data_IF_657199150007
#
_entry.id   IF_657199150007
#
_cell.length_a   1.000
_cell.length_b   1.000
_cell.length_c   1.000
_cell.angle_alpha   90.00
_cell.angle_beta   90.00
_cell.angle_gamma   90.00
#
_symmetry.space_group_name_H-M   'P 1'
#
loop_
_entity.id
_entity.type
_entity.pdbx_description
1 polymer ?
#
# COMPACT_ATOMS: atom_id res chain seq x y z
N UNK A 1 7.83 8.75 32.73
CA UNK A 1 8.53 9.58 31.50
C UNK A 1 10.09 9.63 31.55
N UNK A 2 10.72 9.05 30.84
CA UNK A 2 12.16 9.32 30.75
C UNK A 2 13.17 10.56 31.06
N UNK A 3 13.64 10.75 31.82
CA UNK A 3 14.44 12.33 32.40
C UNK A 3 14.92 13.08 30.66
N UNK A 4 15.53 12.06 29.97
CA UNK A 4 15.72 12.62 28.39
C UNK A 4 14.63 13.06 27.55
N UNK A 5 13.90 12.22 27.67
CA UNK A 5 12.81 13.24 26.66
C UNK A 5 12.15 14.27 27.57
N UNK A 6 11.79 14.41 28.68
CA UNK A 6 11.93 15.93 29.35
C UNK A 6 12.80 17.22 29.03
N UNK A 7 14.08 16.49 29.10
CA UNK A 7 15.41 17.70 28.53
C UNK A 7 14.74 17.70 27.18
N UNK A 8 14.82 17.27 26.14
CA UNK A 8 14.04 17.01 24.92
C UNK A 8 13.73 18.14 24.66
N UNK A 9 12.24 17.72 25.31
CA UNK A 9 10.98 18.87 25.06
C UNK A 9 11.34 20.11 25.77
N UNK A 10 11.88 20.50 26.72
CA UNK A 10 12.43 21.55 27.27
C UNK A 10 13.34 22.79 26.43
N UNK A 11 14.37 21.77 25.90
CA UNK A 11 14.75 22.59 24.81
C UNK A 11 14.08 22.84 23.39
N UNK A 12 13.14 22.18 23.23
CA UNK A 12 12.34 22.39 22.04
C UNK A 12 10.81 23.23 22.10
N UNK A 13 11.12 23.90 23.26
CA UNK A 13 9.78 24.71 24.03
C UNK A 13 9.98 25.66 23.03
N UNK A 14 9.02 26.29 22.46
CA UNK A 14 8.78 27.67 21.20
C UNK A 14 9.48 27.21 20.29
N UNK A 15 9.91 26.22 20.10
CA UNK A 15 10.40 26.06 18.87
C UNK A 15 9.67 25.20 17.68
N UNK A 16 9.39 25.49 16.32
CA UNK A 16 8.28 24.69 15.77
C UNK A 16 8.86 23.30 15.82
N UNK A 17 7.64 22.11 15.55
CA UNK A 17 8.12 20.93 15.75
C UNK A 17 8.12 20.42 14.54
N UNK A 18 9.47 20.66 13.86
CA UNK A 18 10.19 19.85 12.56
C UNK A 18 9.65 18.67 12.60
N UNK A 19 9.71 17.51 13.57
CA UNK A 19 9.01 16.58 13.25
C UNK A 19 7.86 16.31 12.79
N UNK A 20 7.14 16.57 12.73
CA UNK A 20 5.56 17.38 11.99
C UNK A 20 5.52 17.96 10.87
N UNK A 21 7.14 18.63 10.50
CA UNK A 21 6.88 19.84 9.15
C UNK A 21 6.81 18.56 8.36
N UNK A 22 5.94 18.99 6.93
CA UNK A 22 5.86 18.35 5.71
C UNK A 22 7.25 18.82 5.18
N UNK A 23 8.38 19.04 5.44
CA UNK A 23 9.12 18.69 4.85
C UNK A 23 9.69 17.38 4.37
N UNK A 24 9.89 16.50 3.40
CA UNK A 24 10.23 16.00 2.95
C UNK A 24 11.47 15.67 3.01
N UNK A 25 11.71 14.05 3.42
CA UNK A 25 12.90 13.39 3.58
C UNK A 25 13.11 13.40 2.13
N UNK A 26 14.50 13.15 2.57
CA UNK A 26 15.48 12.91 0.96
C UNK A 26 15.46 11.84 0.24
N UNK A 27 14.66 10.57 0.53
CA UNK A 27 14.13 9.18 0.37
C UNK A 27 12.82 9.23 -0.11
N UNK A 28 11.92 10.24 -0.32
CA UNK A 28 10.86 10.22 -0.58
C UNK A 28 10.32 10.26 -1.73
N UNK A 29 8.92 9.72 -2.48
CA UNK A 29 8.68 9.86 -3.48
C UNK A 29 8.59 11.27 -3.98
N UNK A 30 9.24 11.57 -5.35
CA UNK A 30 8.62 12.65 -5.64
C UNK A 30 7.33 12.59 -6.02
N UNK A 31 6.68 14.00 -6.81
CA UNK A 31 5.09 14.19 -6.98
C UNK A 31 5.04 13.17 -8.65
N UNK A 32 5.99 13.61 -9.08
CA UNK A 32 5.98 12.43 -10.68
C UNK A 32 6.00 11.26 -10.66
N UNK A 33 6.68 10.90 -9.53
CA UNK A 33 6.89 9.16 -9.12
C UNK A 33 5.06 8.71 -8.74
N UNK A 34 4.80 10.12 -7.60
CA UNK A 34 3.75 9.69 -7.31
C UNK A 34 2.55 9.65 -8.03
N UNK A 35 2.19 10.20 -9.58
CA UNK A 35 1.22 10.06 -10.32
C UNK A 35 1.42 8.97 -11.18
N UNK A 36 2.76 8.47 -11.15
CA UNK A 36 3.32 6.98 -12.26
C UNK A 36 2.57 6.01 -11.35
N UNK A 37 2.75 6.10 -9.77
CA UNK A 37 1.98 4.50 -9.42
C UNK A 37 0.73 5.29 -9.45
N UNK A 38 -0.20 6.06 -9.18
CA UNK A 38 -1.68 5.97 -9.64
C UNK A 38 -2.00 5.40 -10.63
N UNK A 39 -1.47 6.35 -12.08
CA UNK A 39 -1.80 5.74 -13.59
C UNK A 39 -1.39 4.08 -13.88
N UNK A 40 -0.20 3.86 -13.31
CA UNK A 40 -0.06 2.09 -13.18
C UNK A 40 -1.13 1.18 -12.58
N UNK A 41 -1.83 2.01 -11.29
CA UNK A 41 -2.77 1.43 -10.55
C UNK A 41 -4.50 1.29 -10.86
N UNK A 42 -4.12 2.14 -11.94
CA UNK A 42 -5.88 2.29 -13.09
C UNK A 42 -5.36 1.61 -14.23
N UNK A 43 -4.36 1.58 -14.38
CA UNK A 43 -4.31 0.66 -16.17
C UNK A 43 -4.15 -0.84 -15.17
N UNK A 44 -4.00 -1.44 -14.20
CA UNK A 44 -4.05 -2.38 -13.41
C UNK A 44 -5.08 -2.47 -12.22
N UNK A 45 -6.53 -2.37 -12.23
CA UNK A 45 -7.17 -2.35 -11.03
C UNK A 45 -7.84 -3.52 -10.58
N UNK A 46 -7.30 -5.20 -11.43
CA UNK A 46 -7.35 -5.70 -10.47
C UNK A 46 -6.25 -6.60 -9.54
N UNK A 47 -5.21 -5.51 -10.04
CA UNK A 47 -3.78 -5.87 -9.03
C UNK A 47 -3.95 -5.28 -7.57
N UNK A 48 -3.57 -5.92 -6.67
CA UNK A 48 -3.24 -5.89 -5.18
C UNK A 48 -1.76 -5.07 -5.18
N UNK A 49 -1.86 -3.79 -4.37
CA UNK A 49 -1.02 -2.87 -3.91
C UNK A 49 0.39 -3.45 -3.97
N UNK A 50 0.73 -4.59 -2.83
CA UNK A 50 1.93 -5.08 -3.00
C UNK A 50 2.69 -6.11 -4.50
N UNK A 51 1.76 -6.21 -5.32
CA UNK A 51 1.86 -6.71 -6.86
C UNK A 51 2.28 -5.45 -7.54
N UNK A 52 1.06 -4.82 -7.44
CA UNK A 52 1.89 -3.35 -8.38
C UNK A 52 2.83 -2.74 -8.32
N UNK A 53 3.24 -3.09 -6.53
CA UNK A 53 4.77 -2.28 -6.30
C UNK A 53 5.95 -3.37 -6.99
N UNK A 54 5.93 -4.53 -6.79
CA UNK A 54 6.59 -5.40 -7.99
C UNK A 54 6.58 -5.22 -9.24
N UNK A 55 5.81 -5.58 -9.89
CA UNK A 55 5.59 -5.24 -11.07
C UNK A 55 5.66 -3.52 -11.85
N UNK A 56 5.72 -2.58 -11.40
CA UNK A 56 6.66 -1.38 -11.36
C UNK A 56 7.97 -1.57 -11.12
N UNK A 57 8.68 -2.03 -10.09
CA UNK A 57 9.79 -2.45 -10.12
C UNK A 57 10.31 -3.05 -10.92
N UNK A 58 9.69 -4.13 -11.63
CA UNK A 58 10.49 -4.91 -12.75
C UNK A 58 9.94 -4.09 -13.93
N UNK A 59 9.21 -3.42 -14.48
CA UNK A 59 9.24 -3.19 -15.32
C UNK A 59 9.58 -1.51 -15.75
N UNK A 60 10.32 -1.27 -14.93
CA UNK A 60 11.29 0.28 -14.44
C UNK A 60 10.11 1.40 -14.40
N UNK A 61 9.34 1.42 -13.89
CA UNK A 61 8.30 2.50 -13.71
C UNK A 61 8.42 3.54 -12.43
N UNK A 62 8.89 2.72 -11.43
CA UNK A 62 8.90 3.19 -10.21
C UNK A 62 9.54 2.08 -9.31
N UNK A 63 10.44 2.57 -8.73
CA UNK A 63 11.02 1.51 -7.52
C UNK A 63 11.06 2.13 -6.32
N UNK A 64 10.12 1.47 -5.48
CA UNK A 64 9.11 1.93 -4.15
C UNK A 64 8.99 0.49 -3.31
N UNK A 65 9.38 0.88 -2.10
CA UNK A 65 8.70 -0.13 -1.46
C UNK A 65 6.59 -0.43 -1.32
N UNK A 66 6.48 -1.55 -1.38
CA UNK A 66 4.84 -1.88 -0.71
C UNK A 66 4.01 -1.04 -0.29
N UNK A 67 4.83 -0.38 1.37
CA UNK A 67 4.42 0.18 1.62
C UNK A 67 4.32 2.33 1.56
N UNK A 68 4.82 1.92 0.58
CA UNK A 68 4.90 3.47 -0.24
C UNK A 68 3.93 3.59 -0.92
N UNK A 69 3.69 2.47 -1.86
CA UNK A 69 2.89 2.54 -3.23
C UNK A 69 1.10 2.36 -2.74
N UNK A 70 1.33 1.50 -1.37
CA UNK A 70 0.06 1.77 -0.57
C UNK A 70 -0.18 2.91 -0.04
N UNK A 71 0.63 4.02 0.58
CA UNK A 71 0.56 5.14 0.99
C UNK A 71 -0.17 6.20 0.23
N UNK A 72 0.82 5.94 -0.77
CA UNK A 72 -0.23 7.00 -2.60
C UNK A 72 -1.59 6.64 -2.67
N UNK A 73 -1.57 5.34 -2.81
CA UNK A 73 -2.75 4.25 -3.47
C UNK A 73 -4.03 5.33 -2.03
N UNK A 74 -3.72 4.96 -1.19
CA UNK A 74 -4.65 5.40 -0.03
C UNK A 74 -5.26 6.87 -0.48
N UNK A 75 -3.92 7.66 -0.23
CA UNK A 75 -4.38 8.94 -0.12
C UNK A 75 -4.96 9.59 -1.44
N UNK A 76 -5.15 8.84 -2.54
CA UNK A 76 -5.42 9.05 -3.92
C UNK A 76 -6.89 8.35 -4.17
N UNK A 77 -7.67 7.50 -2.90
CA UNK A 77 -8.71 6.51 -2.80
C UNK A 77 -8.80 5.86 -3.88
N UNK A 78 -7.75 4.86 -4.13
CA UNK A 78 -7.35 4.01 -5.52
C UNK A 78 -7.68 2.71 -4.82
N UNK A 79 -7.64 2.53 -3.47
CA UNK A 79 -7.41 1.31 -2.40
C UNK A 79 -8.73 0.41 -2.54
N UNK A 80 -9.35 -0.87 -2.67
CA UNK A 80 -10.29 -1.37 -2.91
C UNK A 80 -10.55 -1.79 -1.21
N UNK A 81 -11.59 -1.53 -0.90
CA UNK A 81 -11.84 -2.00 0.59
C UNK A 81 -12.41 -3.35 0.58
N UNK A 82 -11.35 -4.01 0.77
CA UNK A 82 -11.71 -5.17 1.39
C UNK A 82 -10.48 -5.82 2.54
N UNK A 83 -11.13 -5.84 3.70
CA UNK A 83 -10.83 -6.06 4.68
C UNK A 83 -10.35 -7.62 4.64
N UNK A 84 -8.88 -7.81 4.69
CA UNK A 84 -8.68 -9.54 5.22
C UNK A 84 -9.15 -10.02 5.82
N UNK A 85 -9.78 -10.84 5.63
CA UNK A 85 -10.10 -11.86 6.86
C UNK A 85 -8.61 -12.73 7.13
N UNK A 86 -8.79 -12.89 8.66
CA UNK A 86 -7.25 -13.61 9.04
C UNK A 86 -7.19 -14.90 8.52
N UNK A 87 -6.44 -15.54 7.92
CA UNK A 87 -6.27 -17.32 7.97
C UNK A 87 -6.07 -17.47 8.80
N UNK A 88 -6.24 -18.75 9.98
CA UNK A 88 -5.62 -19.65 10.49
C UNK A 88 -4.88 -20.51 9.94
N UNK A 89 -3.41 -19.76 10.38
CA UNK A 89 -2.21 -21.00 10.16
C UNK A 89 -1.80 -21.94 10.44
N UNK A 90 -2.59 -23.11 9.79
CA UNK A 90 -1.87 -24.20 10.71
C UNK A 90 -0.53 -25.03 10.75
N UNK A 91 -0.32 -25.71 12.03
CA UNK A 91 0.85 -25.70 12.41
C UNK A 91 1.17 -27.07 12.47
N UNK A 92 2.17 -28.05 11.06
CA UNK A 92 2.53 -28.91 11.35
C UNK A 92 2.35 -29.69 9.55
N UNK A 93 2.19 -28.86 8.77
CA UNK A 93 2.70 -29.38 7.60
C UNK A 93 4.40 -29.03 7.02
N UNK A 94 4.91 -29.99 6.42
CA UNK A 94 6.73 -29.36 6.35
C UNK A 94 6.32 -28.91 4.53
N UNK A 95 6.82 -28.23 5.00
CA UNK A 95 6.73 -27.35 3.27
C UNK A 95 7.89 -27.60 2.32
N UNK A 96 7.67 -28.04 0.94
CA UNK A 96 8.77 -28.24 0.30
C UNK A 96 9.90 -27.28 0.06
N UNK A 97 10.85 -27.44 -0.24
CA UNK A 97 11.95 -26.48 -0.47
C UNK A 97 12.34 -26.25 -1.51
N UNK A 98 12.37 -27.29 -2.66
CA UNK A 98 12.86 -27.58 -3.95
C UNK A 98 11.34 -27.61 -4.33
N UNK A 99 11.68 -26.94 -6.19
CA UNK A 99 10.63 -27.46 -7.25
C UNK A 99 10.66 -29.07 -7.01
N UNK A 100 9.54 -29.68 -7.63
CA UNK A 100 9.39 -31.29 -7.58
C UNK A 100 9.59 -32.05 -6.35
N UNK A 101 9.67 -31.72 -4.95
CA UNK A 101 9.48 -32.47 -3.76
C UNK A 101 7.82 -33.18 -3.59
N UNK A 102 6.79 -31.85 -3.72
CA UNK A 102 5.25 -31.92 -3.65
C UNK A 102 4.35 -31.80 -5.21
N UNK A 103 3.77 -32.36 -5.49
CA UNK A 103 3.14 -31.88 -6.45
C UNK A 103 1.81 -32.02 -5.80
N UNK A 104 0.59 -30.92 -5.71
CA UNK A 104 -0.39 -31.33 -5.22
C UNK A 104 -1.58 -31.33 -6.36
N UNK A 105 -2.31 -31.98 -6.18
CA UNK A 105 -3.39 -32.61 -7.43
C UNK A 105 -4.30 -32.48 -6.63
N UNK A 106 -5.81 -31.94 -7.67
CA UNK A 106 -7.37 -32.37 -7.20
C UNK A 106 -7.87 -31.87 -8.46
N UNK A 107 -9.09 -32.04 -8.47
CA UNK A 107 -10.69 -32.16 -9.15
C UNK A 107 -11.13 -30.99 -8.99
N UNK A 108 -11.70 -29.80 -9.81
CA UNK A 108 -12.80 -28.75 -9.41
C UNK A 108 -13.71 -28.63 -11.10
N UNK A 109 -14.74 -28.68 -9.83
CA UNK A 109 -15.85 -28.54 -11.12
C UNK A 109 -15.95 -27.13 -11.80
N UNK A 110 -16.16 -26.62 -12.96
CA UNK A 110 -16.48 -25.33 -14.05
C UNK A 110 -17.69 -26.10 -14.53
N UNK A 111 -18.51 -24.99 -14.63
CA UNK A 111 -19.73 -24.74 -15.41
C UNK A 111 -19.20 -24.39 -16.36
N UNK A 112 -20.02 -24.63 -17.75
CA UNK A 112 -19.77 -24.24 -18.48
C UNK A 112 -21.24 -24.08 -19.22
N UNK A 113 -21.78 -23.00 -19.27
CA UNK A 113 -22.92 -22.86 -20.40
C UNK A 113 -24.46 -23.95 -19.59
N UNK A 114 -24.24 -23.72 -18.02
CA UNK A 114 -25.15 -25.16 -17.18
C UNK A 114 -24.49 -26.48 -16.88
N UNK A 115 -23.51 -26.60 -18.10
CA UNK A 115 -22.99 -28.36 -17.72
C UNK A 115 -21.86 -28.25 -16.94
N UNK A 116 -21.94 -29.08 -16.27
CA UNK A 116 -20.31 -28.88 -15.50
C UNK A 116 -19.36 -30.15 -15.91
N UNK A 117 -18.04 -29.68 -15.85
CA UNK A 117 -16.93 -30.54 -16.26
C UNK A 117 -16.23 -30.67 -15.19
N UNK A 118 -14.89 -31.24 -14.75
CA UNK A 118 -14.18 -31.45 -14.51
C UNK A 118 -12.65 -30.65 -14.75
N UNK A 119 -12.45 -30.10 -13.83
CA UNK A 119 -11.02 -29.71 -14.54
C UNK A 119 -9.79 -30.36 -13.03
N UNK A 120 -8.99 -31.37 -14.14
CA UNK A 120 -7.51 -32.01 -12.50
C UNK A 120 -6.72 -30.80 -13.33
N UNK A 121 -6.56 -30.56 -11.71
CA UNK A 121 -4.98 -29.56 -12.16
C UNK A 121 -3.56 -30.16 -11.09
N UNK A 122 -2.74 -29.97 -11.83
CA UNK A 122 -1.33 -30.99 -10.73
C UNK A 122 -0.44 -28.97 -10.93
N UNK A 123 -0.67 -29.09 -9.20
CA UNK A 123 0.77 -27.69 -8.62
C UNK A 123 1.90 -28.37 -8.09
N UNK A 124 3.16 -27.87 -8.63
CA UNK A 124 4.45 -27.66 -7.69
C UNK A 124 3.97 -26.83 -6.47
N UNK A 125 4.21 -27.55 -5.26
CA UNK A 125 3.93 -27.31 -3.80
C UNK A 125 5.14 -26.11 -3.76
N UNK A 126 5.91 -26.10 -4.13
CA UNK A 126 7.08 -25.18 -3.82
C UNK A 126 7.10 -23.76 -4.41
N UNK A 127 7.29 -24.10 -6.37
CA UNK A 127 7.18 -22.93 -7.17
C UNK A 127 5.61 -22.54 -7.22
N UNK A 128 5.03 -22.97 -7.08
CA UNK A 128 3.40 -22.78 -7.34
C UNK A 128 2.88 -22.97 -8.49
N UNK A 129 3.95 -23.62 -9.67
CA UNK A 129 4.08 -23.31 -11.06
C UNK A 129 2.74 -24.90 -11.44
N UNK A 130 1.92 -24.53 -12.61
CA UNK A 130 0.73 -25.33 -12.71
C UNK A 130 1.60 -26.33 -13.60
N UNK A 131 2.18 -27.56 -13.25
CA UNK A 131 2.70 -28.70 -13.59
C UNK A 131 1.91 -28.97 -15.30
N UNK A 132 0.74 -29.13 -14.97
CA UNK A 132 -0.40 -30.54 -15.95
C UNK A 132 -1.48 -30.21 -15.10
N UNK A 133 -2.66 -29.26 -15.93
CA UNK A 133 -4.11 -29.66 -15.77
C UNK A 133 -5.27 -29.91 -17.82
N UNK A 134 -5.99 -30.57 -17.25
CA UNK A 134 -6.99 -31.20 -18.09
C UNK A 134 -8.37 -30.84 -17.43
N UNK A 135 -9.03 -31.00 -19.15
CA UNK A 135 -10.77 -30.50 -18.60
C UNK A 135 -11.31 -31.30 -19.12
N UNK A 136 -12.02 -32.57 -18.44
CA UNK A 136 -13.02 -33.44 -18.94
C UNK A 136 -14.33 -33.32 -18.77
N UNK A 137 -15.06 -34.51 -19.30
CA UNK A 137 -16.42 -34.42 -19.28
C UNK A 137 -16.55 -35.23 -18.08
N UNK A 138 -15.97 -36.34 -18.13
CA UNK A 138 -16.11 -37.30 -17.02
C UNK A 138 -14.69 -37.08 -16.25
N UNK A 139 -14.31 -37.74 -15.17
CA UNK A 139 -13.15 -37.87 -14.13
C UNK A 139 -13.01 -39.16 -13.33
N UNK A 140 -12.45 -40.03 -14.40
CA UNK A 140 -12.40 -41.68 -13.82
C UNK A 140 -10.82 -41.45 -13.09
N UNK A 141 -10.91 -42.68 -12.42
CA UNK A 141 -9.75 -43.07 -11.79
C UNK A 141 -8.53 -43.12 -12.99
N UNK A 142 -9.05 -43.94 -14.28
CA UNK A 142 -7.76 -43.92 -15.37
C UNK A 142 -7.06 -42.94 -16.04
N UNK A 143 -8.87 -41.65 -15.76
CA UNK A 143 -8.15 -40.16 -15.92
C UNK A 143 -7.06 -39.92 -15.32
N UNK A 144 -7.04 -39.90 -13.64
CA UNK A 144 -6.32 -39.18 -13.13
C UNK A 144 -4.69 -39.53 -13.21
N UNK A 145 -4.32 -40.84 -13.44
CA UNK A 145 -3.18 -41.70 -13.75
C UNK A 145 -3.09 -41.20 -14.97
N UNK A 146 -3.81 -41.02 -16.00
CA UNK A 146 -3.08 -40.84 -17.12
C UNK A 146 -2.49 -39.20 -17.19
N UNK A 147 -3.17 -38.21 -16.76
CA UNK A 147 -3.10 -36.87 -16.33
C UNK A 147 -1.86 -36.19 -15.97
N UNK A 148 -2.00 -37.39 -14.81
CA UNK A 148 -0.38 -37.48 -13.96
C UNK A 148 0.92 -38.16 -14.66
N UNK A 149 0.97 -39.02 -15.68
CA UNK A 149 1.59 -39.88 -16.36
C UNK A 149 2.09 -38.90 -17.67
N UNK A 150 1.13 -37.86 -17.66
CA UNK A 150 1.26 -36.50 -18.80
C UNK A 150 2.63 -35.65 -18.16
N UNK A 151 2.10 -35.34 -16.78
CA UNK A 151 2.65 -34.48 -16.20
C UNK A 151 4.25 -34.78 -15.72
N UNK A 152 4.43 -36.42 -15.58
CA UNK A 152 5.84 -36.96 -15.41
C UNK A 152 6.51 -36.78 -16.67
N UNK A 153 6.03 -37.05 -17.96
CA UNK A 153 6.15 -37.03 -19.09
C UNK A 153 7.15 -36.15 -20.04
N UNK A 154 6.66 -34.28 -18.93
CA UNK A 154 6.98 -33.25 -19.09
C UNK A 154 8.32 -33.29 -18.25
N UNK A 155 8.29 -34.15 -16.85
CA UNK A 155 9.18 -33.65 -15.94
C UNK A 155 10.31 -35.11 -15.36
N UNK A 156 10.58 -35.98 -16.29
CA UNK A 156 11.15 -37.37 -16.21
C UNK A 156 11.80 -37.81 -14.77
N UNK A 157 12.52 -36.78 -14.47
CA UNK A 157 13.30 -36.81 -13.51
C UNK A 157 12.97 -36.69 -12.40
N UNK A 158 11.72 -36.29 -12.13
CA UNK A 158 10.51 -35.69 -11.09
C UNK A 158 10.07 -36.73 -10.24
N UNK A 159 10.14 -36.88 -9.14
CA UNK A 159 9.71 -38.54 -8.29
C UNK A 159 8.67 -37.42 -7.21
N UNK A 160 8.11 -36.69 -7.75
CA UNK A 160 7.34 -36.09 -6.57
C UNK A 160 6.65 -36.54 -5.28
N UNK A 161 6.33 -36.26 -3.81
CA UNK A 161 5.00 -36.59 -3.32
C UNK A 161 3.80 -36.26 -3.91
N UNK A 162 3.24 -37.65 -4.28
CA UNK A 162 1.90 -36.52 -4.55
C UNK A 162 1.01 -36.50 -3.56
N UNK A 163 0.21 -35.12 -3.04
CA UNK A 163 -0.37 -35.30 -2.04
C UNK A 163 -2.13 -35.08 -2.79
N UNK A 164 -3.18 -35.63 -2.29
CA UNK A 164 -4.13 -35.01 -2.81
C UNK A 164 -5.66 -35.17 -1.69
N UNK A 165 -6.79 -34.92 -2.08
CA UNK A 165 -7.46 -35.28 -1.20
C UNK A 165 -8.40 -36.47 -1.09
N UNK A 166 -9.10 -36.94 0.04
CA UNK A 166 -9.39 -38.42 0.16
C UNK A 166 -10.90 -38.81 -1.61
N UNK A 167 -10.82 -37.62 -2.14
CA UNK A 167 -11.85 -38.29 -3.40
C UNK A 167 -11.32 -39.59 -3.82
N UNK A 168 -13.15 -40.47 -4.35
CA UNK A 168 -12.49 -41.91 -4.95
C UNK A 168 -11.68 -41.72 -5.46
N UNK A 169 -11.12 -41.42 -6.56
CA UNK A 169 -10.31 -41.35 -8.10
C UNK A 169 -8.83 -41.62 -7.24
N UNK A 170 -8.63 -40.63 -5.90
CA UNK A 170 -7.42 -40.83 -5.58
C UNK A 170 -7.23 -42.19 -4.43
N UNK A 171 -8.23 -42.76 -3.93
CA UNK A 171 -8.43 -44.26 -2.94
C UNK A 171 -8.53 -44.95 -3.83
N UNK A 172 -8.40 -45.44 -4.73
CA UNK A 172 -8.00 -46.65 -5.80
C UNK A 172 -7.40 -46.98 -5.76
N UNK A 173 -7.39 -48.47 -6.62
CA UNK A 173 -6.07 -49.47 -6.29
C UNK A 173 -5.30 -49.43 -7.15
N UNK A 174 -5.91 -49.20 -8.54
CA UNK A 174 -4.83 -48.52 -9.83
C UNK A 174 -4.03 -47.59 -9.66
N UNK A 175 -4.85 -46.52 -9.20
CA UNK A 175 -4.18 -45.46 -9.05
C UNK A 175 -3.14 -45.39 -7.86
N UNK A 176 -2.87 -45.62 -6.77
CA UNK A 176 -1.60 -46.33 -5.63
C UNK A 176 -0.83 -47.21 -6.74
N UNK A 177 -1.26 -48.15 -6.80
CA UNK A 177 -0.11 -48.75 -7.75
C UNK A 177 0.53 -48.90 -8.53
N UNK A 178 -0.20 -47.74 -9.50
CA UNK A 178 0.60 -46.43 -10.87
C UNK A 178 1.70 -45.91 -9.95
N UNK A 179 1.24 -44.93 -8.41
CA UNK A 179 2.29 -44.14 -8.04
C UNK A 179 3.42 -45.14 -7.30
N UNK A 180 3.23 -46.25 -6.96
CA UNK A 180 4.39 -47.33 -6.56
C UNK A 180 4.80 -47.69 -8.02
N UNK A 181 4.56 -47.72 -8.58
CA UNK A 181 4.99 -48.18 -10.23
C UNK A 181 5.99 -46.79 -10.71
N UNK A 182 5.19 -45.97 -10.65
CA UNK A 182 6.29 -44.46 -10.98
C UNK A 182 7.36 -44.26 -9.86
N UNK A 183 7.49 -45.11 -8.93
CA UNK A 183 8.82 -44.27 -8.16
C UNK A 183 8.79 -43.40 -7.47
N UNK A 184 6.95 -43.21 -6.95
CA UNK A 184 6.31 -41.19 -6.43
C UNK A 184 5.86 -42.12 -4.65
N UNK A 185 5.45 -41.30 -3.73
CA UNK A 185 5.11 -41.06 -3.11
C UNK A 185 3.51 -40.69 -2.94
N UNK A 186 2.37 -41.26 -2.34
CA UNK A 186 1.37 -40.75 -2.13
C UNK A 186 0.61 -40.48 -0.73
N UNK A 187 0.55 -39.51 -0.22
CA UNK A 187 -0.06 -38.53 0.84
C UNK A 187 -1.44 -38.30 0.87
N UNK A 188 -2.55 -38.46 1.23
CA UNK A 188 -3.60 -38.08 1.77
C UNK A 188 -3.73 -37.26 2.79
N UNK A 189 -4.62 -35.94 2.63
CA UNK A 189 -4.81 -35.46 3.40
C UNK A 189 -5.72 -35.79 4.56
N UNK A 190 -5.52 -35.35 5.78
CA UNK A 190 -6.17 -36.56 6.63
C UNK A 190 -7.60 -34.84 6.41
N UNK A 191 -8.70 -35.82 6.62
CA UNK A 191 -10.08 -34.99 7.29
C UNK A 191 -10.37 -33.78 8.12
N UNK A 192 -9.15 -33.64 9.45
CA UNK A 192 -8.49 -33.04 10.32
C UNK A 192 -7.29 -31.50 9.84
N UNK A 193 -7.01 -32.28 8.65
CA UNK A 193 -5.83 -31.22 8.10
C UNK A 193 -5.93 -30.58 6.81
N UNK A 194 -7.08 -29.84 6.51
CA UNK A 194 -7.72 -29.66 4.79
C UNK A 194 -6.59 -28.49 3.94
N UNK A 195 -5.85 -28.04 5.41
CA UNK A 195 -5.00 -27.02 4.82
C UNK A 195 -3.59 -27.61 3.87
N UNK A 196 -3.46 -28.95 4.11
CA UNK A 196 -2.34 -29.77 3.09
C UNK A 196 -2.65 -29.45 1.90
N UNK A 197 -4.19 -29.02 1.23
CA UNK A 197 -4.05 -28.85 0.29
C UNK A 197 -5.02 -27.80 -0.10
N UNK A 198 -4.61 -26.57 0.78
CA UNK A 198 -5.02 -25.57 0.16
C UNK A 198 -4.06 -24.54 -0.93
N UNK A 199 -2.81 -25.34 -1.06
CA UNK A 199 -2.60 -24.10 -2.31
C UNK A 199 -2.96 -25.02 -3.68
N UNK A 200 -3.57 -25.54 -3.72
CA UNK A 200 -4.13 -26.38 -5.05
C UNK A 200 -5.60 -25.46 -5.30
N UNK A 201 -6.36 -26.17 -3.64
CA UNK A 201 -7.76 -24.95 -3.60
C UNK A 201 -7.40 -23.60 -4.29
N UNK A 202 -6.44 -22.82 -3.49
CA UNK A 202 -6.21 -21.81 -3.96
C UNK A 202 -6.28 -21.20 -5.13
N UNK A 203 -5.56 -22.21 -5.88
CA UNK A 203 -5.32 -22.06 -7.39
C UNK A 203 -6.31 -22.06 -8.54
N UNK A 204 -7.23 -23.27 -8.07
CA UNK A 204 -9.11 -22.75 -8.54
C UNK A 204 -9.56 -21.89 -8.44
N UNK A 205 -9.71 -21.28 -6.92
CA UNK A 205 -10.40 -20.28 -6.57
C UNK A 205 -10.01 -19.26 -7.45
N UNK A 206 -8.41 -18.55 -7.42
CA UNK A 206 -8.16 -17.53 -8.39
C UNK A 206 -8.31 -17.81 -10.11
N UNK A 207 -8.18 -19.18 -10.49
CA UNK A 207 -8.44 -19.52 -11.74
C UNK A 207 -9.85 -18.90 -12.01
N UNK A 208 -11.01 -19.46 -11.25
CA UNK A 208 -12.46 -19.31 -11.12
C UNK A 208 -12.76 -17.67 -11.42
N UNK A 209 -12.01 -17.22 -10.23
CA UNK A 209 -11.99 -15.34 -9.94
C UNK A 209 -11.55 -14.24 -10.60
N UNK A 210 -10.02 -14.72 -11.28
CA UNK A 210 -9.77 -13.75 -12.63
C UNK A 210 -9.82 -14.39 -13.57
N UNK A 211 -10.32 -15.43 -14.00
CA UNK A 211 -10.43 -15.90 -15.56
C UNK A 211 -11.68 -16.39 -16.32
N UNK A 212 -12.31 -17.37 -15.18
CA UNK A 212 -13.50 -17.91 -15.62
C UNK A 212 -14.65 -17.37 -16.05
N UNK A 213 -15.12 -16.37 -14.06
CA UNK A 213 -16.50 -15.82 -14.37
C UNK A 213 -16.21 -14.45 -14.85
N UNK A 214 -14.86 -13.99 -15.37
CA UNK A 214 -14.76 -12.68 -16.02
C UNK A 214 -14.82 -13.18 -17.85
N UNK A 215 -14.31 -14.08 -18.31
CA UNK A 215 -14.60 -14.75 -19.47
C UNK A 215 -15.85 -15.34 -19.83
N UNK A 216 -16.25 -15.81 -18.91
CA UNK A 216 -17.57 -16.88 -19.14
C UNK A 216 -17.74 -17.60 -20.48
N UNK A 217 -16.78 -18.70 -20.43
CA UNK A 217 -16.53 -19.73 -21.43
C UNK A 217 -18.27 -20.13 -22.21
N UNK A 218 -18.45 -20.39 -23.05
CA UNK A 218 -19.66 -21.06 -24.07
C UNK A 218 -19.75 -22.08 -24.38
N UNK A 219 -18.12 -23.25 -25.05
CA UNK A 219 -17.96 -24.37 -25.16
C UNK A 219 -16.76 -25.09 -24.26
N UNK A 220 -16.63 -26.22 -24.13
CA UNK A 220 -15.60 -26.50 -23.78
C UNK A 220 -13.96 -26.23 -24.58
N UNK A 221 -14.04 -26.23 -25.53
CA UNK A 221 -13.03 -26.30 -26.18
C UNK A 221 -12.78 -24.47 -25.90
N UNK A 222 -13.89 -23.62 -25.87
CA UNK A 222 -13.57 -22.13 -25.64
C UNK A 222 -13.07 -21.95 -24.36
N UNK A 223 -12.91 -23.17 -22.86
CA UNK A 223 -12.69 -23.39 -22.14
C UNK A 223 -11.83 -23.48 -21.61
N UNK A 224 -11.12 -24.67 -22.34
CA UNK A 224 -9.74 -24.91 -22.86
C UNK A 224 -8.59 -24.27 -23.12
N UNK A 225 -9.05 -23.29 -24.14
CA UNK A 225 -8.60 -22.03 -24.46
C UNK A 225 -8.50 -21.01 -23.48
N UNK A 226 -9.07 -20.51 -22.94
CA UNK A 226 -8.91 -19.23 -21.51
C UNK A 226 -8.30 -20.17 -20.87
N UNK A 227 -8.79 -21.51 -20.14
CA UNK A 227 -7.87 -21.94 -18.88
C UNK A 227 -6.06 -22.06 -19.49
N UNK A 228 -5.76 -22.91 -21.17
CA UNK A 228 -4.57 -22.49 -21.33
C UNK A 228 -3.94 -21.16 -21.10
N UNK A 229 -4.48 -20.27 -22.12
CA UNK A 229 -4.00 -19.29 -21.74
C UNK A 229 -3.60 -17.83 -20.26
N UNK A 230 -4.62 -18.51 -19.54
CA UNK A 230 -4.32 -18.45 -18.30
C UNK A 230 -3.22 -19.14 -17.20
N UNK A 231 -3.02 -19.67 -17.50
CA UNK A 231 -2.03 -21.35 -16.86
C UNK A 231 -0.90 -20.17 -17.79
N UNK A 232 -0.66 -20.26 -18.70
CA UNK A 232 0.70 -19.81 -19.48
C UNK A 232 0.74 -18.15 -18.61
N UNK A 233 -0.21 -17.56 -18.47
CA UNK A 233 -0.50 -16.20 -17.78
C UNK A 233 0.43 -16.16 -16.45
N UNK A 234 -0.46 -17.25 -15.53
CA UNK A 234 -0.03 -17.43 -14.43
C UNK A 234 1.12 -17.96 -14.37
N UNK A 235 1.35 -19.26 -14.65
CA UNK A 235 3.28 -19.51 -14.45
C UNK A 235 4.27 -18.47 -14.83
N UNK A 236 4.19 -17.85 -15.71
CA UNK A 236 4.85 -16.78 -16.87
C UNK A 236 5.46 -15.68 -16.57
N UNK A 237 3.92 -15.02 -16.11
CA UNK A 237 3.59 -13.48 -15.70
C UNK A 237 3.37 -12.94 -14.36
N UNK A 238 2.31 -13.64 -13.68
CA UNK A 238 2.06 -13.58 -12.57
C UNK A 238 2.81 -13.82 -11.58
N UNK A 239 2.96 -12.55 -10.90
CA UNK A 239 3.73 -12.49 -9.48
C UNK A 239 2.74 -13.12 -8.72
N UNK A 240 3.44 -13.96 -7.49
CA UNK A 240 2.96 -14.71 -6.82
C UNK A 240 3.57 -14.87 -4.95
N UNK A 241 2.75 -13.86 -4.39
CA UNK A 241 2.96 -13.99 -3.01
C UNK A 241 3.58 -14.59 -2.37
N UNK A 242 3.27 -15.85 -2.05
CA UNK A 242 3.96 -16.69 -1.49
C UNK A 242 5.16 -17.47 -1.86
N UNK A 243 5.51 -16.82 -2.80
CA UNK A 243 6.94 -17.14 -3.22
C UNK A 243 7.56 -15.83 -3.57
N UNK A 244 7.46 -14.93 -2.73
CA UNK A 244 8.45 -13.70 -3.23
C UNK A 244 8.10 -12.75 -4.08
N UNK A 245 6.20 -12.24 -4.52
CA UNK A 245 6.50 -12.10 -6.18
C UNK A 245 7.42 -12.00 -6.74
N UNK A 246 7.72 -13.40 -6.87
CA UNK A 246 8.21 -13.72 -8.87
C UNK A 246 7.00 -14.65 -9.37
N UNK A 247 7.37 -14.88 -10.55
CA UNK A 247 6.88 -15.70 -11.38
C UNK A 247 6.40 -17.02 -10.77
N UNK A 248 5.88 -17.76 -10.75
CA UNK A 248 6.21 -19.52 -10.77
C UNK A 248 7.16 -20.64 -11.67
N UNK A 249 7.21 -20.11 -12.74
CA UNK A 249 8.47 -20.16 -13.91
C UNK A 249 9.38 -19.84 -13.23
N UNK A 250 9.78 -18.14 -13.05
CA UNK A 250 10.97 -18.27 -12.20
C UNK A 250 11.28 -19.03 -11.23
N UNK A 251 10.62 -19.31 -10.10
CA UNK A 251 10.85 -19.70 -8.81
C UNK A 251 10.94 -21.56 -9.19
N UNK A 252 11.13 -21.92 -10.31
CA UNK A 252 10.89 -23.48 -11.06
C UNK A 252 12.07 -23.48 -11.56
N UNK A 253 12.69 -22.23 -11.97
CA UNK A 253 14.00 -22.45 -12.37
C UNK A 253 14.98 -22.05 -11.66
N UNK A 254 14.80 -21.45 -10.46
CA UNK A 254 15.65 -20.86 -9.10
C UNK A 254 16.19 -19.72 -9.82
N UNK A 255 15.75 -19.24 -10.80
CA UNK A 255 15.65 -17.49 -10.73
C UNK A 255 15.66 -16.21 -9.78
N UNK A 256 14.88 -16.96 -8.62
CA UNK A 256 13.58 -15.84 -7.61
C UNK A 256 15.38 -15.60 -7.09
N UNK A 257 16.13 -16.05 -6.25
CA UNK A 257 17.76 -15.18 -5.69
C UNK A 257 18.53 -14.22 -6.37
N UNK A 258 18.39 -13.92 -7.56
CA UNK A 258 18.67 -13.30 -8.94
C UNK A 258 17.88 -12.02 -8.58
N UNK A 259 17.00 -11.84 -9.21
CA UNK A 259 15.77 -11.45 -8.92
C UNK A 259 15.13 -10.41 -7.86
N UNK A 260 15.49 -11.27 -6.59
CA UNK A 260 15.67 -10.11 -5.73
C UNK A 260 16.91 -9.72 -5.36
N UNK A 261 18.25 -9.79 -5.69
CA UNK A 261 18.90 -8.93 -5.48
C UNK A 261 19.19 -7.85 -6.49
N UNK A 262 18.88 -8.32 -7.40
CA UNK A 262 18.25 -6.97 -8.80
C UNK A 262 17.26 -5.84 -8.02
N UNK A 263 16.43 -6.44 -7.70
CA UNK A 263 14.94 -5.50 -7.06
C UNK A 263 16.24 -4.69 -5.74
N UNK A 264 16.50 -5.34 -4.52
CA UNK A 264 17.05 -4.41 -3.90
C UNK A 264 18.29 -3.82 -4.40
N UNK A 265 18.61 -4.03 -5.61
CA UNK A 265 19.68 -2.92 -6.08
C UNK A 265 19.08 -1.86 -6.78
N UNK A 266 17.61 -1.88 -7.52
CA UNK A 266 17.33 -0.90 -7.91
C UNK A 266 16.42 0.17 -7.09
N UNK A 267 15.97 -0.66 -5.83
CA UNK A 267 15.66 0.04 -4.72
C UNK A 267 16.85 1.16 -4.22
N UNK A 268 17.46 0.36 -3.82
CA UNK A 268 18.85 1.87 -3.52
C UNK A 268 19.33 2.20 -4.31
N UNK A 269 19.03 2.30 -5.76
CA UNK A 269 19.72 3.29 -6.60
C UNK A 269 18.87 4.32 -6.59
N UNK A 270 17.46 3.79 -6.66
CA UNK A 270 15.69 4.95 -6.77
C UNK A 270 15.58 5.94 -5.31
N UNK A 271 16.72 4.94 -3.57
CA UNK A 271 16.44 5.58 -2.93
C UNK A 271 17.68 6.72 -3.08
N UNK A 272 18.95 6.64 -3.78
CA UNK A 272 20.19 7.59 -3.70
C UNK A 272 19.65 8.76 -4.66
N UNK A 273 19.06 8.24 -5.96
CA UNK A 273 18.63 9.36 -7.02
C UNK A 273 17.88 11.02 -6.52
N UNK A 274 16.96 9.83 -5.42
CA UNK A 274 16.15 10.69 -4.76
C UNK A 274 16.51 11.62 -4.22
N UNK A 275 18.09 11.21 -3.28
CA UNK A 275 18.45 12.09 -2.36
C UNK A 275 19.65 13.29 -3.43
N UNK A 276 20.45 12.74 -4.02
CA UNK A 276 21.07 13.61 -5.24
C UNK A 276 20.21 14.83 -5.60
N UNK A 277 18.73 14.23 -6.06
CA UNK A 277 17.61 15.03 -6.89
C UNK A 277 17.24 15.83 -5.86
N UNK A 278 17.07 16.25 -4.65
CA UNK A 278 16.83 16.99 -3.29
C UNK A 278 17.73 17.78 -2.47
N UNK A 279 19.29 17.42 -2.80
CA UNK A 279 20.29 18.08 -2.55
C UNK A 279 20.42 18.95 -3.80
N UNK A 280 20.93 18.50 -4.83
CA UNK A 280 20.83 19.78 -6.16
C UNK A 280 19.51 20.53 -5.90
N UNK A 281 18.50 20.54 -5.61
CA UNK A 281 17.33 21.43 -5.42
C UNK A 281 17.57 22.09 -3.92
N UNK A 282 17.94 21.95 -3.25
CA UNK A 282 18.84 22.83 -1.93
C UNK A 282 20.25 23.43 -2.29
N UNK A 283 20.20 22.78 -3.35
CA UNK A 283 22.25 23.83 -3.58
C UNK A 283 21.87 24.60 -4.55
N UNK A 284 20.62 24.60 -5.27
CA UNK A 284 20.41 25.84 -6.57
C UNK A 284 20.14 27.30 -5.57
N UNK A 285 20.41 28.27 -5.46
CA UNK A 285 19.93 29.18 -4.66
C UNK A 285 18.59 29.68 -5.29
N UNK A 286 17.51 29.87 -4.63
CA UNK A 286 16.51 30.12 -5.24
C UNK A 286 16.22 31.65 -5.81
N UNK A 287 16.76 31.01 -7.24
CA UNK A 287 17.20 32.25 -8.40
C UNK A 287 15.15 32.18 -8.77
N UNK A 288 14.05 32.27 -8.12
CA UNK A 288 13.20 32.76 -8.64
C UNK A 288 12.59 33.11 -7.49
N UNK A 289 12.06 34.52 -7.39
CA UNK A 289 11.62 35.14 -6.37
C UNK A 289 10.09 34.47 -5.88
N UNK A 290 11.11 34.24 -4.63
CA UNK A 290 10.12 34.00 -3.55
C UNK A 290 9.60 34.92 -3.15
N UNK A 291 8.69 35.46 -3.54
CA UNK A 291 7.78 36.76 -2.62
C UNK A 291 7.52 36.10 -0.79
N UNK A 292 8.71 36.49 -0.64
CA UNK A 292 8.93 36.18 0.95
C UNK A 292 7.37 37.26 1.00
N UNK A 293 6.65 35.89 2.17
CA UNK A 293 4.93 36.47 2.07
C UNK A 293 5.34 37.18 3.50
N UNK A 294 5.19 38.70 3.89
CA UNK A 294 5.48 38.89 5.02
C UNK A 294 4.91 38.14 6.12
N UNK A 295 5.63 37.81 7.20
CA UNK A 295 4.87 36.73 8.56
C UNK A 295 4.37 37.69 9.13
N UNK A 296 2.85 36.89 8.67
CA UNK A 296 1.70 37.77 9.22
C UNK A 296 1.53 37.53 11.27
N UNK A 297 0.97 38.78 12.15
CA UNK A 297 1.08 38.69 13.34
C UNK A 297 -0.55 37.92 13.30
N UNK A 298 -0.42 36.87 13.59
CA UNK A 298 -2.05 36.14 13.73
C UNK A 298 -2.99 36.52 14.61
N UNK A 299 -2.11 37.00 15.90
CA UNK A 299 -2.60 37.35 17.29
C UNK A 299 -3.28 38.91 17.00
N UNK A 300 -2.41 39.44 15.91
CA UNK A 300 -3.05 41.45 15.94
C UNK A 300 -4.12 40.85 15.11
N UNK A 301 -4.12 39.81 13.93
CA UNK A 301 -5.71 39.77 13.42
C UNK A 301 -6.52 39.46 13.97
N UNK A 302 -6.23 38.24 14.85
CA UNK A 302 -7.87 37.81 15.78
C UNK A 302 -8.66 39.38 16.63
N UNK A 303 -7.55 40.01 17.38
CA UNK A 303 -7.43 41.10 18.02
C UNK A 303 -8.48 42.06 16.84
N UNK A 304 -8.46 42.25 15.63
CA UNK A 304 -9.00 43.27 15.07
C UNK A 304 -10.02 43.24 14.32
N UNK A 305 -10.05 41.46 14.43
CA UNK A 305 -11.36 41.29 12.83
C UNK A 305 -12.41 40.81 14.21
N UNK A 306 -13.31 41.34 14.39
CA UNK A 306 -14.91 40.75 15.19
C UNK A 306 -15.70 39.98 14.54
N UNK A 307 -15.57 38.82 14.70
CA UNK A 307 -17.06 37.68 14.51
C UNK A 307 -18.42 38.46 13.49
N UNK A 308 -19.03 39.43 14.27
CA UNK A 308 -20.17 39.94 13.83
C UNK A 308 -19.52 40.70 12.11
N UNK A 309 -18.11 41.33 11.97
CA UNK A 309 -17.94 41.61 10.74
C UNK A 309 -17.80 40.30 9.64
N UNK A 310 -17.33 39.03 10.39
CA UNK A 310 -17.50 38.14 9.28
C UNK A 310 -18.68 37.45 9.07
N UNK A 311 -19.55 37.38 9.76
CA UNK A 311 -21.08 37.00 9.75
C UNK A 311 -21.40 37.73 8.62
N UNK A 312 -21.28 39.13 8.83
CA UNK A 312 -22.02 40.44 7.96
C UNK A 312 -21.18 39.76 6.27
N UNK A 313 -20.09 39.69 6.05
CA UNK A 313 -19.40 39.42 4.74
C UNK A 313 -19.80 37.98 4.73
N UNK A 314 -20.62 36.99 5.47
CA UNK A 314 -21.10 35.60 5.07
C UNK A 314 -22.47 35.91 4.65
N UNK A 315 -23.14 36.89 4.72
CA UNK A 315 -24.67 37.47 4.30
C UNK A 315 -25.31 36.87 5.34
N UNK A 316 -24.75 36.66 7.01
CA UNK A 316 -25.50 36.12 8.11
C UNK A 316 -25.97 37.54 8.38
N UNK A 317 -27.63 37.50 8.75
CA UNK A 317 -27.75 38.92 9.54
C UNK A 317 -27.68 38.36 10.83
N UNK A 318 -26.78 39.16 11.88
CA UNK A 318 -26.82 39.29 13.05
C UNK A 318 -28.01 39.70 14.12
N UNK A 319 -28.88 38.05 14.07
CA UNK A 319 -29.63 38.47 15.14
C UNK A 319 -29.34 38.38 16.85
N UNK A 320 -29.07 39.49 17.37
CA UNK A 320 -28.23 39.47 19.13
C UNK A 320 -29.52 39.29 20.22
N UNK A 321 -29.59 38.98 20.97
CA UNK A 321 -29.83 38.54 22.43
C UNK A 321 -28.56 38.77 23.60
N UNK A 322 -28.45 40.30 24.21
CA UNK A 322 -26.98 40.72 24.62
C UNK A 322 -25.92 40.19 23.49
N UNK A 323 -24.95 39.30 23.98
CA UNK A 323 -23.12 38.74 23.55
C UNK A 323 -23.62 37.86 22.41
N UNK A 324 -24.67 36.89 22.82
CA UNK A 324 -24.72 35.91 21.68
C UNK A 324 -26.05 35.94 20.74
N UNK A 325 -25.55 35.32 19.47
CA UNK A 325 -25.74 35.27 18.45
C UNK A 325 -26.14 33.60 18.20
N UNK A 326 -27.38 33.35 17.87
CA UNK A 326 -27.63 31.78 17.30
C UNK A 326 -28.20 32.60 16.08
N UNK A 327 -28.38 31.39 15.60
CA UNK A 327 -28.76 31.34 13.67
C UNK A 327 -28.62 29.94 13.02
N UNK A 328 -28.62 29.67 11.92
CA UNK A 328 -28.16 28.93 10.74
C UNK A 328 -26.85 28.88 10.42
N UNK A 329 -26.02 27.82 10.48
CA UNK A 329 -24.98 27.79 10.34
C UNK A 329 -23.99 28.24 9.06
N UNK A 330 -23.61 28.87 8.32
CA UNK A 330 -22.75 29.19 7.73
C UNK A 330 -22.33 28.00 6.80
N UNK A 331 -21.20 27.40 7.25
CA UNK A 331 -20.44 26.27 6.74
C UNK A 331 -21.24 25.34 5.99
N UNK A 332 -21.99 24.69 6.52
CA UNK A 332 -22.73 23.43 6.02
C UNK A 332 -24.52 24.03 5.43
N UNK A 333 -24.38 25.18 5.07
CA UNK A 333 -25.96 25.07 4.43
C UNK A 333 -26.95 24.91 5.06
N UNK A 334 -27.46 25.39 6.06
CA UNK A 334 -28.63 24.96 7.10
C UNK A 334 -29.91 25.69 6.01
N UNK A 335 -30.53 24.27 5.21
CA UNK A 335 -31.90 24.53 4.43
C UNK A 335 -33.25 24.69 5.32
N UNK A 336 -33.26 25.23 6.56
CA UNK A 336 -34.51 25.91 7.25
C UNK A 336 -33.53 27.15 7.49
N UNK A 337 -34.30 28.26 7.18
CA UNK A 337 -34.29 29.44 8.00
C UNK A 337 -34.16 29.80 9.34
N UNK A 338 -34.80 29.08 9.95
CA UNK A 338 -35.44 28.72 11.50
C UNK A 338 -34.39 28.04 12.30
N UNK A 339 -33.33 27.29 11.70
CA UNK A 339 -31.84 27.21 12.44
C UNK A 339 -31.14 27.37 13.28
N UNK A 340 -30.91 26.96 14.68
CA UNK A 340 -30.37 27.28 15.61
C UNK A 340 -28.90 26.22 16.17
N UNK A 341 -28.58 26.01 15.02
CA UNK A 341 -27.37 25.15 15.19
C UNK A 341 -26.13 26.17 15.03
N UNK A 342 -26.31 27.18 14.96
CA UNK A 342 -24.34 27.98 15.30
C UNK A 342 -25.04 28.76 16.22
N UNK A 343 -23.90 29.06 16.84
CA UNK A 343 -23.98 29.91 18.01
C UNK A 343 -22.24 30.91 17.96
N UNK A 344 -22.53 32.15 17.75
CA UNK A 344 -21.02 33.27 18.06
C UNK A 344 -21.64 33.79 19.34
N UNK A 345 -20.44 34.17 19.88
CA UNK A 345 -20.14 34.82 21.36
C UNK A 345 -19.34 36.52 20.31
N UNK A 346 -20.25 37.14 20.36
CA UNK A 346 -19.41 38.63 19.47
C UNK A 346 -18.72 39.30 20.64
N UNK A 347 -18.74 39.61 21.96
CA UNK A 347 -17.57 40.31 22.23
C UNK A 347 -16.14 39.09 22.67
N UNK A 348 -16.19 37.34 22.98
CA UNK A 348 -15.19 37.06 22.56
C UNK A 348 -14.99 36.41 21.54
N UNK A 349 -15.30 36.51 20.36
CA UNK A 349 -15.06 36.55 18.94
C UNK A 349 -15.28 35.24 18.47
N UNK A 350 -16.04 34.10 19.36
CA UNK A 350 -15.94 33.19 19.03
C UNK A 350 -17.39 32.16 18.69
N UNK A 351 -17.18 31.25 17.67
CA UNK A 351 -18.40 30.33 17.37
C UNK A 351 -18.21 28.94 17.80
N UNK A 352 -19.62 28.04 17.73
CA UNK A 352 -19.68 26.66 17.96
C UNK A 352 -20.88 26.25 17.13
N UNK A 353 -20.57 25.52 16.24
CA UNK A 353 -22.02 24.80 15.44
C UNK A 353 -22.44 23.52 15.77
N UNK A 354 -23.40 23.04 16.70
CA UNK A 354 -23.55 21.94 17.17
C UNK A 354 -24.13 20.78 16.61
N UNK A 355 -24.41 21.21 15.26
CA UNK A 355 -24.53 20.05 14.18
C UNK A 355 -23.33 19.55 13.52
N UNK A 356 -22.38 20.61 12.63
CA UNK A 356 -21.24 20.41 12.59
C UNK A 356 -20.18 19.65 13.31
N UNK A 357 -20.25 20.04 14.29
CA UNK A 357 -19.40 20.23 15.40
C UNK A 357 -17.81 21.19 15.21
N UNK A 358 -18.15 22.14 14.05
CA UNK A 358 -16.91 23.03 13.83
C UNK A 358 -17.09 24.45 14.70
N UNK A 359 -16.25 25.03 15.61
CA UNK A 359 -15.70 25.71 16.27
C UNK A 359 -14.52 26.47 16.13
N UNK A 360 -14.25 27.71 16.56
CA UNK A 360 -12.76 28.53 16.41
C UNK A 360 -13.17 30.40 16.74
N UNK A 361 -12.20 31.10 16.08
CA UNK A 361 -12.46 32.36 15.86
C UNK A 361 -13.18 32.78 14.63
N UNK A 362 -13.26 34.36 14.88
CA UNK A 362 -13.40 34.86 13.56
C UNK A 362 -13.10 34.75 12.23
N UNK A 363 -11.24 34.63 12.38
CA UNK A 363 -10.54 34.03 11.32
C UNK A 363 -10.70 32.39 11.15
N UNK A 364 -11.12 31.57 11.94
CA UNK A 364 -10.88 30.45 11.67
C UNK A 364 -12.73 30.26 10.81
N UNK A 365 -13.81 30.75 11.27
CA UNK A 365 -15.03 30.80 10.66
C UNK A 365 -14.88 31.36 9.17
N UNK A 366 -14.06 32.57 8.70
CA UNK A 366 -13.97 32.81 7.52
C UNK A 366 -13.06 31.67 6.82
N UNK A 367 -12.07 31.35 6.90
CA UNK A 367 -10.64 30.24 6.26
C UNK A 367 -11.75 28.95 6.36
N UNK A 368 -12.53 28.85 7.01
CA UNK A 368 -13.85 26.95 6.89
C UNK A 368 -14.65 27.87 5.90
N UNK A 369 -15.27 29.23 5.63
CA UNK A 369 -16.32 29.29 5.13
C UNK A 369 -15.70 29.67 3.31
N UNK A 370 -14.48 30.25 3.20
CA UNK A 370 -13.95 30.09 1.67
C UNK A 370 -13.03 28.92 1.18
N UNK A 371 -12.73 28.10 2.38
CA UNK A 371 -11.77 26.87 1.91
C UNK A 371 -10.58 27.64 1.78
N UNK A 372 -9.81 28.27 2.23
CA UNK A 372 -8.57 29.29 2.11
C UNK A 372 -7.39 28.94 3.07
N UNK A 373 -6.39 29.39 2.95
CA UNK A 373 -5.35 28.67 3.82
C UNK A 373 -5.79 29.50 5.52
N UNK A 374 -4.87 29.83 6.29
CA UNK A 374 -5.25 30.83 7.67
C UNK A 374 -4.47 32.27 6.97
N UNK A 375 -3.20 31.59 5.89
CA UNK A 375 -2.37 32.86 5.91
C UNK A 375 -3.47 33.82 4.55
N UNK A 376 -4.01 33.17 3.94
CA UNK A 376 -4.69 33.80 2.70
C UNK A 376 -6.00 34.29 3.22
N UNK A 377 -6.72 33.29 4.15
CA UNK A 377 -7.97 34.06 4.80
C UNK A 377 -7.46 35.39 5.53
N UNK A 378 -6.58 35.33 6.34
CA UNK A 378 -6.10 36.81 7.31
C UNK A 378 -5.97 38.11 6.06
N UNK A 379 -5.23 37.42 4.72
CA UNK A 379 -4.98 38.64 4.18
C UNK A 379 -6.24 39.20 3.51
N UNK A 380 -7.21 38.19 3.46
CA UNK A 380 -8.16 38.45 2.44
C UNK A 380 -9.47 39.29 3.33
N UNK A 381 -9.25 39.11 4.49
CA UNK A 381 -10.25 39.51 5.25
C UNK A 381 -9.78 41.12 5.97
N UNK A 382 -8.50 40.90 6.33
CA UNK A 382 -7.90 42.41 5.92
C UNK A 382 -8.29 43.47 5.00
N UNK A 383 -7.80 43.36 3.84
CA UNK A 383 -8.27 43.93 2.61
C UNK A 383 -10.12 44.01 2.51
N UNK A 384 -10.65 43.13 3.13
CA UNK A 384 -12.44 43.23 2.89
C UNK A 384 -12.55 44.28 3.80
N UNK A 385 -12.26 44.35 5.03
CA UNK A 385 -12.78 45.10 5.92
C UNK A 385 -11.73 46.24 5.98
N UNK A 386 -11.03 46.59 5.18
CA UNK A 386 -9.91 47.93 5.28
C UNK A 386 -8.69 48.36 6.40
N UNK A 387 -8.56 46.51 7.00
CA UNK A 387 -7.75 46.95 8.16
C UNK A 387 -6.10 46.13 7.47
N UNK A 388 -5.31 47.41 7.93
CA UNK A 388 -4.03 47.48 7.39
C UNK A 388 -3.30 45.57 8.13
N UNK A 389 -2.89 44.85 7.15
CA UNK A 389 -2.26 43.48 7.48
C UNK A 389 -1.16 43.54 8.56
N UNK A 390 -1.54 43.15 9.94
CA UNK A 390 0.10 43.24 10.91
C UNK A 390 0.80 41.96 10.50
N UNK A 391 2.44 42.64 9.96
CA UNK A 391 3.56 41.76 9.91
C UNK A 391 3.99 42.01 11.25
N UNK A 392 4.43 40.27 11.52
CA UNK A 392 5.98 40.48 12.02
C UNK A 392 6.94 41.09 12.00
N UNK A 393 7.69 41.62 12.70
CA UNK A 393 9.25 42.16 12.20
C UNK A 393 10.05 41.31 11.56
N UNK A 394 10.86 41.75 10.55
CA UNK A 394 11.60 40.69 10.19
C UNK A 394 12.76 40.45 11.05
N UNK A 395 13.02 38.75 12.11
CA UNK A 395 14.09 38.78 12.31
C UNK A 395 15.39 39.44 11.61
N UNK A 396 15.94 40.62 12.10
CA UNK A 396 17.40 40.18 11.81
C UNK A 396 18.52 39.11 11.85
N UNK A 397 18.93 38.17 10.78
CA UNK A 397 19.54 37.10 11.19
C UNK A 397 20.79 37.33 12.04
N UNK A 398 21.12 36.52 13.03
CA UNK A 398 22.11 36.72 13.88
C UNK A 398 23.28 36.69 12.50
N UNK A 399 24.20 37.70 12.59
CA UNK A 399 25.42 37.61 11.80
C UNK A 399 26.46 36.36 12.65
N UNK A 400 26.89 35.30 12.31
CA UNK A 400 27.25 34.36 12.38
C UNK A 400 28.83 34.67 12.96
N UNK A 401 28.97 35.39 14.88
CA UNK A 401 30.38 35.05 15.04
C UNK A 401 31.14 33.71 15.02
N UNK A 402 32.14 34.24 14.90
CA UNK A 402 33.51 33.09 13.92
C UNK A 402 33.68 32.48 15.37
N UNK A 403 33.46 30.99 15.52
CA UNK A 403 33.35 29.86 16.43
C UNK A 403 34.87 29.74 16.55
N UNK A 404 35.86 30.34 17.80
CA UNK A 404 36.95 29.88 18.06
C UNK A 404 37.60 28.48 18.27
N UNK A 405 38.29 27.85 17.82
CA UNK A 405 38.56 26.46 18.26
C UNK A 405 39.11 26.12 19.12
N UNK A 406 38.13 24.94 19.72
CA UNK A 406 37.68 24.29 21.30
C UNK A 406 39.60 23.44 21.23
N UNK A 407 40.18 23.82 22.12
CA UNK A 407 41.68 23.08 22.37
C UNK A 407 41.16 21.53 23.08
N UNK A 408 41.02 20.22 22.90
CA UNK A 408 41.34 19.04 23.61
C UNK A 408 40.83 17.99 22.29
N UNK A 409 41.76 17.63 21.22
CA UNK A 409 42.53 16.85 21.09
C UNK A 409 43.31 15.76 21.88
N UNK A 410 42.76 15.25 22.72
CA UNK A 410 43.48 13.92 23.27
C UNK A 410 43.76 12.79 22.44
N UNK A 411 44.85 12.51 21.68
CA UNK A 411 45.02 11.30 21.10
C UNK A 411 45.32 10.00 21.80
N UNK A 412 44.18 8.89 21.59
CA UNK A 412 43.96 7.78 22.03
C UNK A 412 45.37 6.96 21.35
N UNK A 413 46.13 6.08 22.09
CA UNK A 413 47.48 5.28 21.03
C UNK A 413 46.31 4.39 20.54
N UNK A 414 47.06 3.48 19.79
CA UNK A 414 46.75 2.44 18.66
C UNK A 414 47.30 0.97 19.62
N UNK A 415 46.11 -0.35 19.49
CA UNK A 415 46.54 -1.11 19.78
C UNK A 415 47.60 -1.85 19.52
N UNK A 416 48.78 -2.61 19.71
CA UNK A 416 49.42 -3.14 18.80
C UNK A 416 49.01 -4.49 18.35
N UNK A 417 49.77 -5.12 17.08
CA UNK A 417 49.19 -6.25 16.41
C UNK A 417 50.04 -6.78 17.23
N UNK A 418 49.77 -8.08 17.69
CA UNK A 418 50.17 -9.35 18.51
C UNK A 418 50.53 -10.69 16.77
N UNK A 419 51.51 -10.90 16.27
CA UNK A 419 51.21 -12.46 15.98
C UNK A 419 51.22 -13.62 16.41
N UNK A 420 50.63 -14.73 15.73
CA UNK A 420 50.62 -15.61 16.45
C UNK A 420 51.86 -16.47 16.23
N UNK A 421 52.28 -17.00 17.43
CA UNK A 421 53.65 -18.56 17.29
C UNK A 421 52.55 -19.22 16.95
N UNK A 422 53.19 -20.52 16.33
CA UNK A 422 53.49 -21.60 15.57
C UNK A 422 52.07 -22.41 15.98
#
# INVERSE_FOLDING_TARGET
>A
MAVSKFHDWKQRFGQVNEHNALVPRDHWLTDDEQERIGAFARAYPLEGYRRLAFMMLDAEVVACSPSSVYRVLKARGLLAGSSPVPTKKGTGFVQPLRPHEHWHIDVSYLNIAGTFYFLCSILDGASRFIVHWEIREKMEESDVATILQRAREAYPDARPRIISDNGPQFVAKDFKEFIRLAGMTHVKTSPYYPQSNGKIERWHQTLKGESIRIKVPLSLDDARRIVTDYVTHYNSVRLHSAIGYVTPQDKLDGRDPEIHRHRDRKLAEARERRRQLRQAQRRQPACQSVVTRPAIDFAAVRAAVSIAAVLHLLGCPVHARGSQHRGPCPLHGSTSGTSRCFSAHLDQHVFHCFKCGRHGNALDLWAAATQQTPYDAASDLCRRLNIPLPTLPATRNREEEPVAPSPNSRTMPSPAVETPFQ
#
